data_IF_941795912604
#
_entry.id   IF_941795912604
#
_cell.length_a   1.000
_cell.length_b   1.000
_cell.length_c   1.000
_cell.angle_alpha   90.00
_cell.angle_beta   90.00
_cell.angle_gamma   90.00
#
_symmetry.space_group_name_H-M   'P 1'
#
loop_
_entity.id
_entity.type
_entity.pdbx_description
1 polymer ?
#
# COMPACT_ATOMS: atom_id res chain seq x y z
N UNK A 1 8.20 2.69 14.32
CA UNK A 1 8.86 2.37 13.15
C UNK A 1 9.17 2.90 11.50
N UNK A 2 7.29 2.45 11.26
CA UNK A 2 6.73 3.33 10.15
C UNK A 2 7.53 4.77 9.74
N UNK A 3 6.93 5.75 11.16
CA UNK A 3 7.07 7.05 10.96
C UNK A 3 8.35 7.68 11.00
N UNK A 4 8.99 6.72 11.41
CA UNK A 4 10.52 6.88 11.44
C UNK A 4 11.36 6.84 9.94
N UNK A 5 10.77 5.43 9.54
CA UNK A 5 11.25 5.03 7.81
C UNK A 5 10.52 6.49 6.63
N UNK A 6 9.02 6.90 7.05
CA UNK A 6 9.08 8.01 6.64
C UNK A 6 9.54 9.15 6.43
N UNK A 7 10.12 9.67 7.86
CA UNK A 7 10.72 10.66 7.95
C UNK A 7 12.13 10.28 7.30
N UNK A 8 12.77 9.63 7.33
CA UNK A 8 13.81 9.27 6.97
C UNK A 8 13.87 9.01 5.41
N UNK A 9 12.92 8.23 4.71
CA UNK A 9 12.32 8.66 3.25
C UNK A 9 12.26 9.84 2.77
N UNK A 10 11.67 10.99 3.35
CA UNK A 10 12.02 12.14 3.02
C UNK A 10 13.14 12.93 3.34
N UNK A 11 13.88 12.90 3.90
CA UNK A 11 15.05 13.37 4.33
C UNK A 11 15.48 12.96 2.87
N UNK A 12 15.77 11.70 2.38
CA UNK A 12 16.25 11.68 0.96
C UNK A 12 15.53 11.95 0.23
N UNK A 13 14.46 11.91 0.01
CA UNK A 13 13.92 12.26 -1.11
C UNK A 13 13.62 13.80 -1.94
N UNK A 14 13.90 14.76 -0.12
CA UNK A 14 14.38 16.39 -0.26
C UNK A 14 15.57 16.40 -0.85
N UNK A 15 16.87 16.06 -0.57
CA UNK A 15 18.39 15.64 -0.80
C UNK A 15 18.22 15.73 -2.35
N UNK A 16 17.62 14.92 -2.68
CA UNK A 16 17.30 14.30 -4.39
C UNK A 16 16.18 15.40 -5.17
N UNK A 17 16.11 16.01 -4.52
CA UNK A 17 14.94 17.49 -5.12
C UNK A 17 13.50 16.31 -5.54
N UNK A 18 13.12 15.29 -5.02
CA UNK A 18 11.95 14.87 -5.26
C UNK A 18 10.87 14.67 -4.01
N UNK A 19 11.41 15.46 -3.05
CA UNK A 19 10.20 15.62 -1.61
C UNK A 19 9.52 17.16 -1.65
N UNK A 20 9.13 17.60 -2.37
CA UNK A 20 8.33 18.74 -1.87
C UNK A 20 7.23 19.17 -3.28
N UNK A 21 7.39 18.58 -4.37
CA UNK A 21 6.51 18.22 -5.68
C UNK A 21 5.43 17.12 -5.71
N UNK A 22 4.37 17.37 -5.46
CA UNK A 22 3.56 16.10 -5.67
C UNK A 22 2.40 16.58 -7.16
N UNK A 23 2.67 15.61 -7.46
CA UNK A 23 1.90 15.63 -8.72
C UNK A 23 0.57 15.12 -9.37
N UNK A 24 -0.52 16.15 -9.32
CA UNK A 24 -1.66 15.12 -9.09
C UNK A 24 -2.41 15.44 -11.02
N UNK A 25 -2.32 14.51 -11.27
CA UNK A 25 -2.71 14.13 -12.73
C UNK A 25 -2.18 15.01 -14.06
N UNK A 26 -0.50 14.89 -13.77
CA UNK A 26 -0.03 15.79 -14.71
C UNK A 26 0.10 17.49 -13.92
N UNK A 27 -0.74 17.97 -13.14
CA UNK A 27 -0.24 19.09 -12.59
C UNK A 27 0.66 18.90 -11.63
N UNK A 28 1.87 19.83 -11.44
CA UNK A 28 2.81 19.94 -10.33
C UNK A 28 2.48 20.21 -9.50
N UNK A 29 2.18 20.19 -7.71
CA UNK A 29 1.81 20.99 -6.90
C UNK A 29 3.08 20.84 -6.48
N UNK A 30 3.51 21.96 -5.79
CA UNK A 30 4.18 22.92 -4.74
C UNK A 30 4.12 22.73 -3.45
N UNK A 31 3.86 21.63 -2.91
CA UNK A 31 4.04 21.56 -0.77
C UNK A 31 5.02 21.96 -0.84
N UNK A 32 6.17 22.08 -0.74
CA UNK A 32 7.88 22.33 0.06
C UNK A 32 7.32 21.77 1.42
N UNK A 33 7.76 22.14 2.77
CA UNK A 33 7.64 21.11 3.46
C UNK A 33 6.77 20.39 3.99
N UNK A 34 5.40 21.07 3.56
CA UNK A 34 4.21 20.34 4.27
C UNK A 34 4.18 19.11 3.21
N UNK A 35 5.23 18.74 2.19
CA UNK A 35 5.16 17.06 1.63
C UNK A 35 5.47 16.24 2.79
N UNK A 36 5.95 16.30 3.38
CA UNK A 36 6.72 15.07 4.82
C UNK A 36 5.11 14.91 5.23
N UNK A 37 3.59 15.28 5.37
CA UNK A 37 2.59 15.00 5.92
C UNK A 37 1.84 14.41 5.11
N UNK A 38 2.13 14.64 3.67
CA UNK A 38 1.70 13.77 2.90
C UNK A 38 2.64 12.29 2.51
N UNK A 39 3.67 12.34 2.70
CA UNK A 39 5.04 11.19 2.56
C UNK A 39 4.29 10.37 3.76
N UNK A 40 4.28 10.97 5.05
CA UNK A 40 3.92 10.06 6.18
C UNK A 40 2.88 9.43 6.39
N UNK A 41 1.46 10.00 6.14
CA UNK A 41 0.19 9.83 5.23
C UNK A 41 0.31 8.58 4.76
N UNK A 42 1.14 8.70 3.13
CA UNK A 42 0.96 7.78 2.40
C UNK A 42 1.94 6.28 2.54
N UNK A 43 2.71 6.77 3.17
CA UNK A 43 3.83 5.28 3.57
C UNK A 43 3.23 4.13 4.60
N UNK A 44 2.27 5.06 5.73
CA UNK A 44 1.50 4.67 7.27
C UNK A 44 0.43 3.80 6.31
N UNK A 45 -0.50 4.72 5.51
CA UNK A 45 -1.59 4.32 4.98
C UNK A 45 -1.45 3.05 4.12
N UNK A 46 -0.64 2.83 3.15
CA UNK A 46 0.10 1.63 2.48
C UNK A 46 0.13 1.05 3.24
N UNK A 47 1.27 1.27 3.86
CA UNK A 47 1.80 0.26 4.95
C UNK A 47 0.86 -0.62 5.59
N UNK A 48 -0.37 -0.03 5.91
CA UNK A 48 -1.20 -1.03 6.92
C UNK A 48 -2.38 -1.40 5.63
N UNK A 49 -2.35 -0.85 4.75
CA UNK A 49 -3.24 -1.36 3.76
C UNK A 49 -3.13 -2.75 3.06
N UNK A 50 -1.38 -2.81 2.94
CA UNK A 50 -1.05 -3.92 2.20
C UNK A 50 -0.99 -5.02 3.73
N UNK A 51 -0.94 -4.90 5.20
CA UNK A 51 -1.25 -5.15 5.81
C UNK A 51 -2.40 -6.31 6.67
N UNK A 52 -3.99 -5.09 6.22
CA UNK A 52 -4.86 -5.76 6.13
C UNK A 52 -5.44 -6.84 5.00
N UNK A 53 -4.31 -6.62 4.19
CA UNK A 53 -4.63 -7.82 2.79
C UNK A 53 -3.96 -8.85 3.16
N UNK A 54 -2.95 -9.14 4.04
CA UNK A 54 -2.32 -10.30 4.36
C UNK A 54 -3.30 -11.12 5.18
N UNK A 55 -4.69 -11.57 4.79
CA UNK A 55 -5.49 -11.88 5.83
C UNK A 55 -5.80 -13.42 5.17
N UNK A 56 -5.75 -13.54 4.01
CA UNK A 56 -5.73 -14.92 2.74
C UNK A 56 -4.72 -15.40 2.37
N UNK A 57 -4.04 -16.68 2.40
CA UNK A 57 -2.87 -17.46 1.99
C UNK A 57 -2.66 -16.98 0.67
N UNK A 58 -1.46 -16.30 0.41
CA UNK A 58 -1.23 -15.90 -1.08
C UNK A 58 -1.44 -14.49 -1.60
N UNK A 59 -2.89 -14.04 -0.99
CA UNK A 59 -2.99 -12.41 -1.20
C UNK A 59 -2.44 -11.54 -1.41
N UNK A 60 -2.05 -11.07 -0.41
CA UNK A 60 -0.61 -10.16 0.13
C UNK A 60 0.00 -10.20 -1.27
N UNK A 61 0.93 -11.60 -1.14
CA UNK A 61 2.21 -11.62 -1.87
C UNK A 61 1.50 -11.26 -3.20
N UNK A 62 1.11 -12.19 -4.07
CA UNK A 62 0.79 -12.18 -5.29
C UNK A 62 0.05 -10.88 -5.59
N UNK A 63 -0.71 -10.22 -5.06
CA UNK A 63 -1.04 -9.01 -5.35
C UNK A 63 0.13 -7.32 -5.18
N UNK A 64 0.48 -7.59 -4.20
CA UNK A 64 2.09 -6.86 -4.20
C UNK A 64 2.78 -7.24 -5.63
N UNK A 65 3.35 -8.17 -5.96
CA UNK A 65 3.88 -8.72 -7.28
C UNK A 65 3.23 -8.13 -8.42
N UNK A 66 2.53 -8.39 -8.64
CA UNK A 66 1.46 -7.69 -9.93
C UNK A 66 1.57 -6.01 -9.53
N UNK A 67 0.96 -5.17 -8.58
CA UNK A 67 1.50 -4.28 -8.25
C UNK A 67 2.92 -3.66 -8.71
N UNK A 68 4.09 -4.17 -7.97
CA UNK A 68 5.37 -4.21 -8.35
C UNK A 68 5.49 -4.37 -10.04
N UNK A 69 4.86 -5.12 -11.04
CA UNK A 69 5.15 -5.25 -12.21
C UNK A 69 4.60 -3.85 -12.90
N UNK A 70 3.21 -3.29 -12.37
CA UNK A 70 2.92 -2.09 -13.17
C UNK A 70 4.16 -0.91 -12.80
N UNK A 71 4.73 -0.99 -11.53
CA UNK A 71 5.70 0.15 -11.11
C UNK A 71 7.00 -0.47 -12.14
N UNK A 72 7.37 -1.48 -12.11
CA UNK A 72 8.13 -2.23 -12.95
C UNK A 72 7.89 -1.25 -14.45
N UNK A 73 7.29 -1.72 -14.96
CA UNK A 73 7.03 -1.14 -16.11
C UNK A 73 6.91 0.43 -16.31
N UNK A 74 6.54 0.81 -15.37
CA UNK A 74 6.64 2.73 -15.05
C UNK A 74 8.05 3.15 -15.05
N UNK A 75 8.97 2.76 -14.55
CA UNK A 75 10.42 2.66 -14.10
C UNK A 75 10.93 2.61 -15.12
N UNK A 76 10.76 1.30 -16.60
CA UNK A 76 11.15 1.42 -17.77
C UNK A 76 10.94 2.23 -18.29
N UNK A 77 9.62 2.92 -18.56
CA UNK A 77 9.16 3.89 -19.19
C UNK A 77 9.95 5.15 -18.90
N UNK A 78 10.28 5.81 -17.67
CA UNK A 78 10.68 6.72 -17.53
C UNK A 78 12.10 6.63 -17.49
N UNK A 79 12.94 5.46 -17.90
CA UNK A 79 14.62 5.26 -17.64
C UNK A 79 15.24 5.39 -16.58
N UNK A 80 14.59 4.60 -15.15
CA UNK A 80 14.90 4.49 -14.04
C UNK A 80 15.08 3.21 -13.87
N UNK A 81 16.33 2.45 -13.92
CA UNK A 81 16.95 1.52 -14.23
C UNK A 81 17.60 0.81 -12.79
N UNK A 82 17.42 1.82 -11.79
CA UNK A 82 17.80 1.28 -10.62
C UNK A 82 16.81 0.67 -9.78
N UNK A 83 15.53 1.56 -10.02
CA UNK A 83 14.00 1.37 -9.50
C UNK A 83 13.68 0.15 -10.47
N UNK A 84 13.67 0.05 -11.57
CA UNK A 84 13.33 -0.91 -12.36
C UNK A 84 14.13 -2.61 -11.78
N UNK A 85 15.41 -2.27 -11.28
CA UNK A 85 16.26 -3.68 -11.08
C UNK A 85 15.50 -4.29 -9.38
N UNK A 86 15.46 -3.05 -8.76
CA UNK A 86 14.89 -3.48 -7.40
C UNK A 86 13.06 -4.12 -7.20
N UNK A 87 12.74 -3.48 -7.89
CA UNK A 87 11.13 -3.90 -8.41
C UNK A 87 11.30 -5.73 -8.99
N UNK A 88 12.20 -5.30 -9.74
CA UNK A 88 12.09 -6.89 -10.84
C UNK A 88 13.04 -7.72 -9.30
N UNK A 89 13.63 -7.57 -8.80
CA UNK A 89 14.38 -8.50 -7.85
C UNK A 89 13.24 -9.03 -6.85
N UNK A 90 12.75 -7.79 -6.05
CA UNK A 90 11.35 -8.05 -5.13
C UNK A 90 10.18 -9.03 -5.94
N UNK A 91 9.95 -8.80 -7.10
CA UNK A 91 9.19 -9.32 -7.89
C UNK A 91 9.33 -11.24 -7.64
N UNK A 92 10.85 -11.30 -7.71
CA UNK A 92 11.55 -12.66 -8.15
C UNK A 92 11.49 -13.16 -6.57
N UNK A 93 11.54 -12.37 -5.72
CA UNK A 93 11.69 -12.99 -4.52
C UNK A 93 10.20 -13.15 -3.90
N UNK A 94 9.60 -12.36 -4.31
CA UNK A 94 7.68 -12.75 -3.96
C UNK A 94 7.38 -14.02 -4.97
N UNK A 95 7.67 -13.92 -5.71
CA UNK A 95 7.20 -15.53 -6.57
C UNK A 95 7.78 -16.21 -6.04
N UNK A 96 8.76 -16.43 -5.54
CA UNK A 96 9.49 -17.30 -5.03
C UNK A 96 8.83 -17.92 -3.58
N UNK A 97 8.48 -16.58 -2.58
CA UNK A 97 7.93 -16.36 -1.74
C UNK A 97 6.39 -17.25 -1.78
N UNK A 98 5.87 -17.13 -2.82
CA UNK A 98 4.17 -17.15 -3.13
C UNK A 98 3.96 -19.16 -3.59
N UNK A 99 5.29 -19.38 -3.74
CA UNK A 99 4.99 -21.05 -3.85
C UNK A 99 4.93 -21.79 -2.77
N UNK A 100 5.67 -21.43 -1.63
CA UNK A 100 5.27 -21.89 -0.19
C UNK A 100 3.66 -21.03 0.63
N UNK A 101 3.69 -19.83 -0.11
CA UNK A 101 2.47 -18.89 0.86
C UNK A 101 0.96 -19.45 0.01
N UNK A 102 1.28 -19.81 -1.07
CA UNK A 102 -0.26 -19.86 -1.88
C UNK A 102 -1.22 -21.34 -0.97
N UNK A 103 -1.99 -21.07 -1.02
CA UNK A 103 -3.11 -22.01 -0.55
C UNK A 103 -2.90 -23.85 -0.60
N UNK A 104 -2.94 -24.46 0.33
CA UNK A 104 -2.65 -23.62 2.07
C UNK A 104 -1.46 -23.63 2.36
N UNK A 105 -1.25 -22.45 2.63
CA UNK A 105 0.38 -21.80 3.38
C UNK A 105 1.01 -22.77 3.93
N UNK A 106 2.38 -23.06 4.10
CA UNK A 106 3.34 -23.38 4.69
C UNK A 106 4.32 -22.34 5.34
N UNK A 107 4.53 -21.19 4.63
CA UNK A 107 4.67 -20.39 4.98
C UNK A 107 4.17 -18.79 5.20
N UNK A 108 4.05 -17.65 6.69
CA UNK A 108 3.20 -16.53 6.46
C UNK A 108 3.98 -15.67 6.20
N UNK A 109 3.07 -14.65 5.89
CA UNK A 109 4.72 -13.36 5.49
C UNK A 109 5.01 -12.72 7.21
N UNK A 110 3.65 -12.05 7.63
CA UNK A 110 3.64 -11.46 9.10
C UNK A 110 3.58 -10.12 8.61
N UNK A 111 3.35 -9.32 9.63
CA UNK A 111 3.54 -7.66 9.69
C UNK A 111 4.34 -7.31 9.45
N UNK A 112 5.84 -7.94 9.90
CA UNK A 112 7.18 -7.06 9.41
C UNK A 112 7.00 -7.24 7.74
N UNK A 113 6.62 -7.94 6.94
CA UNK A 113 6.58 -8.54 5.47
C UNK A 113 5.51 -7.83 5.10
N UNK A 114 4.15 -7.59 5.13
CA UNK A 114 3.50 -7.14 4.77
C UNK A 114 3.20 -5.39 5.28
N UNK A 115 3.91 -4.91 6.02
CA UNK A 115 4.07 -3.60 6.12
C UNK A 115 5.23 -2.99 5.44
N UNK A 116 6.20 -3.90 5.27
CA UNK A 116 7.37 -3.34 4.47
C UNK A 116 6.98 -3.26 3.25
N UNK A 117 6.37 -4.04 2.26
CA UNK A 117 6.13 -4.23 1.25
C UNK A 117 5.27 -3.08 1.08
N UNK A 118 4.22 -2.87 2.12
CA UNK A 118 2.72 -1.49 1.56
C UNK A 118 3.79 -0.30 1.77
N UNK A 119 4.81 -0.18 2.58
CA UNK A 119 5.60 1.18 2.52
C UNK A 119 6.58 1.42 1.48
N UNK A 120 6.81 0.15 0.53
CA UNK A 120 7.71 0.27 -0.22
C UNK A 120 7.15 0.46 -1.58
N UNK A 121 5.65 0.01 -2.23
CA UNK A 121 4.61 0.76 -2.76
C UNK A 121 4.41 2.16 -2.40
N UNK A 122 4.25 2.59 -1.41
CA UNK A 122 4.02 3.80 -1.39
C UNK A 122 5.31 4.81 -1.86
N UNK A 123 6.57 4.40 -1.15
CA UNK A 123 7.88 4.97 -1.45
C UNK A 123 8.16 4.23 -3.06
N UNK A 124 7.90 3.98 -4.16
CA UNK A 124 7.88 3.62 -5.57
C UNK A 124 7.35 4.64 -6.10
N UNK A 125 6.02 4.75 -5.58
CA UNK A 125 5.37 5.38 -6.00
C UNK A 125 5.39 7.37 -5.87
N UNK A 126 5.98 7.62 -4.90
CA UNK A 126 6.44 8.47 -5.27
C UNK A 126 7.86 8.75 -5.89
N UNK A 127 8.61 8.16 -5.57
CA UNK A 127 9.82 8.17 -6.16
C UNK A 127 9.56 8.39 -7.95
N UNK A 128 8.48 7.50 -8.30
CA UNK A 128 8.19 7.78 -9.63
C UNK A 128 7.91 9.00 -10.04
N UNK A 129 7.38 10.02 -8.78
CA UNK A 129 5.78 10.81 -9.39
C UNK A 129 4.88 10.29 -10.05
N UNK A 130 4.24 9.50 -9.62
CA UNK A 130 2.95 8.85 -9.99
C UNK A 130 1.55 8.42 -8.99
N UNK A 131 2.26 9.49 -7.93
CA UNK A 131 1.38 8.57 -6.00
C UNK A 131 0.23 7.79 -6.41
N UNK A 132 -0.51 8.81 -7.49
CA UNK A 132 -2.31 8.61 -7.38
C UNK A 132 -2.45 7.47 -7.84
N UNK A 133 -1.36 7.06 -8.95
CA UNK A 133 -1.40 5.56 -9.53
C UNK A 133 -1.59 4.25 -8.37
N UNK A 134 -1.22 4.46 -6.99
CA UNK A 134 -1.10 3.77 -6.64
C UNK A 134 -2.50 3.21 -6.01
N UNK A 135 -3.40 4.44 -5.93
CA UNK A 135 -4.80 3.87 -5.60
C UNK A 135 -5.31 3.01 -6.83
N UNK A 136 -5.00 2.98 -7.72
CA UNK A 136 -5.60 1.98 -9.05
C UNK A 136 -4.59 0.95 -9.59
N UNK A 137 -3.48 0.88 -9.36
CA UNK A 137 -2.80 -0.29 -8.72
C UNK A 137 -2.90 -1.14 -8.12
N UNK A 138 -3.32 -0.21 -6.72
CA UNK A 138 -3.54 -0.67 -5.37
C UNK A 138 -4.77 -0.68 -4.67
N UNK A 139 -5.76 -0.86 -5.94
CA UNK A 139 -7.24 -1.06 -6.10
C UNK A 139 -7.32 -1.84 -4.64
N UNK A 140 -7.12 -3.00 -4.62
CA UNK A 140 -7.50 -4.24 -3.71
C UNK A 140 -7.11 -3.91 -2.17
N UNK A 141 -5.84 -2.62 -1.96
CA UNK A 141 -5.74 -2.62 -0.61
C UNK A 141 -6.58 -1.56 -0.08
N UNK A 142 -7.02 -0.51 -1.21
CA UNK A 142 -8.44 0.59 -0.98
C UNK A 142 -9.12 0.09 -0.53
N UNK A 143 -9.67 -1.27 -1.10
CA UNK A 143 -10.86 -1.87 -1.32
C UNK A 143 -10.83 -2.56 0.37
N UNK A 144 -10.10 -3.41 0.55
CA UNK A 144 -9.70 -4.33 1.76
C UNK A 144 -9.90 -2.72 2.73
N UNK A 145 -8.82 -1.79 3.07
CA UNK A 145 -8.97 -0.81 4.10
C UNK A 145 -9.86 -0.25 4.22
N UNK A 146 -10.51 0.11 2.86
CA UNK A 146 -11.87 0.87 2.90
C UNK A 146 -13.38 0.47 3.61
N UNK A 147 -13.27 -0.94 3.36
CA UNK A 147 -14.59 -2.15 3.96
C UNK A 147 -14.06 -1.72 5.57
N UNK A 148 -13.25 -2.19 5.79
CA UNK A 148 -12.96 -1.98 7.52
C UNK A 148 -13.09 -0.30 8.10
N UNK A 149 -12.82 0.39 7.15
CA UNK A 149 -13.05 1.91 7.29
C UNK A 149 -14.37 2.34 7.76
N UNK A 150 -15.32 1.64 6.44
CA UNK A 150 -16.35 1.64 6.38
C UNK A 150 -17.55 1.01 7.93
N UNK A 151 -17.13 0.26 7.52
CA UNK A 151 -17.68 -0.41 8.87
C UNK A 151 -17.52 -0.33 9.85
N UNK A 152 -16.31 -0.04 10.56
CA UNK A 152 -16.30 0.61 11.96
C UNK A 152 -16.92 2.29 11.94
N UNK A 153 -17.20 2.87 10.87
CA UNK A 153 -17.78 4.59 11.08
C UNK A 153 -18.76 3.66 11.36
N UNK A 154 -19.56 3.28 9.80
CA UNK A 154 -20.82 2.57 10.15
C UNK A 154 -21.20 2.64 11.75
N UNK A 155 -20.65 1.32 12.01
CA UNK A 155 -21.17 0.88 13.28
C UNK A 155 -21.26 1.64 14.29
N UNK A 156 -20.14 2.64 14.74
CA UNK A 156 -20.01 3.11 15.59
C UNK A 156 -21.14 4.32 15.68
N UNK A 157 -21.02 5.12 14.30
CA UNK A 157 -22.73 6.05 13.64
C UNK A 157 -23.78 5.17 14.49
N UNK A 158 -24.02 4.15 13.93
CA UNK A 158 -25.25 3.54 14.19
C UNK A 158 -25.68 3.63 16.35
N UNK A 159 -24.47 2.52 16.89
CA UNK A 159 -24.45 2.88 17.59
C UNK A 159 -24.96 3.85 18.65
N UNK A 160 -24.41 4.44 18.53
CA UNK A 160 -24.68 6.63 18.87
C UNK A 160 -26.47 6.65 18.45
N UNK A 161 -26.57 6.49 17.03
CA UNK A 161 -27.54 6.97 16.64
C UNK A 161 -29.09 6.04 17.59
N UNK A 162 -28.56 4.93 17.42
CA UNK A 162 -30.00 3.99 17.81
C UNK A 162 -29.70 2.91 18.58
N UNK A 163 -28.73 3.38 19.68
CA UNK A 163 -28.46 2.53 20.74
C UNK A 163 -27.72 0.99 20.75
N UNK A 164 -27.74 0.55 18.84
CA UNK A 164 -27.31 -0.90 18.82
C UNK A 164 -26.62 -0.50 17.36
N UNK A 165 -25.09 -0.88 17.56
CA UNK A 165 -24.19 -0.85 16.52
C UNK A 165 -24.91 -2.15 15.24
N UNK A 166 -24.57 -1.68 13.89
CA UNK A 166 -25.27 -2.27 12.48
C UNK A 166 -24.29 -2.55 12.36
N UNK A 167 -23.84 -3.36 11.32
CA UNK A 167 -22.95 -3.99 10.36
C UNK A 167 -23.56 -3.50 8.93
N UNK A 168 -22.48 -2.94 7.76
CA UNK A 168 -23.07 -3.46 6.48
C UNK A 168 -22.24 -4.51 5.94
N UNK A 169 -21.02 -5.16 6.19
CA UNK A 169 -20.43 -5.95 5.96
C UNK A 169 -20.58 -7.42 6.39
N UNK A 170 -21.18 -8.49 6.49
CA UNK A 170 -21.07 -9.34 7.28
C UNK A 170 -19.48 -9.62 8.09
N UNK A 171 -18.57 -9.63 7.72
CA UNK A 171 -17.12 -9.72 7.96
C UNK A 171 -16.31 -8.66 7.17
N UNK A 172 -15.21 -8.06 8.02
CA UNK A 172 -13.97 -7.20 7.64
C UNK A 172 -12.92 -7.78 7.65
N UNK A 173 -11.26 -7.40 7.38
CA UNK A 173 -11.86 -6.68 5.68
C UNK A 173 -12.66 -7.56 4.66
N UNK A 174 -12.79 -6.77 3.34
CA UNK A 174 -13.86 -7.35 2.74
C UNK A 174 -13.45 -9.20 1.96
N UNK A 175 -12.57 -9.47 1.70
CA UNK A 175 -11.88 -11.06 1.64
C UNK A 175 -12.51 -11.36 2.62
N UNK A 176 -12.87 -11.50 4.10
CA UNK A 176 -13.09 -12.20 4.69
C UNK A 176 -14.66 -12.50 4.41
N UNK A 177 -15.47 -10.92 4.05
CA UNK A 177 -17.17 -10.97 3.84
C UNK A 177 -17.55 -11.59 2.45
N UNK A 178 -16.35 -12.15 1.53
CA UNK A 178 -16.44 -12.96 0.06
C UNK A 178 -16.64 -14.76 0.45
N UNK A 179 -15.45 -15.33 1.80
CA UNK A 179 -15.27 -16.17 1.87
C UNK A 179 -16.59 -16.84 2.78
N UNK A 180 -17.82 -16.10 3.64
CA UNK A 180 -18.74 -16.31 3.98
C UNK A 180 -20.16 -16.50 3.54
#
# INVERSE_FOLDING_TARGET
>A
LQLVGGIIFYIFSERHGAGSLLNVFGYELYLGHFYILFALFWLVGFSNAVNLTDGIDGLASISVAISLSAYSFIAYMQGKWDILFVTLSMIGALLGFFVFNHKPAKIFMGDVGSLALGGMLAALSMALHVEWTLLLIGLVYVIETGSVMLQVTYFKWTKKRYGEGRRIFRMTPFHHHLEL
#
